data_IF_117355470836
#
_entry.id   IF_117355470836
#
_cell.length_a   1.000
_cell.length_b   1.000
_cell.length_c   1.000
_cell.angle_alpha   90.00
_cell.angle_beta   90.00
_cell.angle_gamma   90.00
#
_symmetry.space_group_name_H-M   'P 1'
#
loop_
_entity.id
_entity.type
_entity.pdbx_description
1 polymer ?
#
# COMPACT_ATOMS: atom_id res chain seq x y z
N UNK A 1 12.38 23.27 -34.18
CA UNK A 1 12.47 22.54 -33.23
C UNK A 1 12.14 20.99 -32.73
N UNK A 2 12.89 19.87 -32.89
CA UNK A 2 12.55 18.48 -32.80
C UNK A 2 11.34 18.34 -31.72
N UNK A 3 9.97 17.90 -32.29
CA UNK A 3 8.94 17.31 -31.58
C UNK A 3 9.71 15.77 -30.77
N UNK A 4 10.66 15.71 -29.53
CA UNK A 4 10.79 14.74 -29.10
C UNK A 4 10.00 14.42 -28.16
N UNK A 5 9.00 12.69 -29.38
CA UNK A 5 8.17 12.11 -28.56
C UNK A 5 8.43 11.94 -27.02
N UNK A 6 7.73 12.52 -25.83
CA UNK A 6 8.29 11.98 -24.71
C UNK A 6 7.81 10.22 -24.47
N UNK A 7 8.69 9.79 -24.32
CA UNK A 7 8.35 8.83 -24.05
C UNK A 7 7.53 8.12 -22.93
N UNK A 8 6.49 7.14 -23.42
CA UNK A 8 5.53 7.02 -22.11
C UNK A 8 5.58 5.49 -21.73
N UNK A 9 6.81 4.78 -20.50
CA UNK A 9 6.98 3.38 -19.99
C UNK A 9 6.03 3.07 -19.18
N UNK A 10 5.49 2.15 -19.03
CA UNK A 10 4.59 2.07 -18.21
C UNK A 10 5.99 0.12 -17.81
N UNK A 11 5.66 -0.22 -16.30
CA UNK A 11 6.03 -1.03 -15.74
C UNK A 11 5.79 -1.57 -14.32
N UNK A 12 5.78 -2.94 -14.19
CA UNK A 12 5.05 -3.43 -13.24
C UNK A 12 6.09 -4.70 -12.49
N UNK A 13 6.15 -5.42 -11.02
CA UNK A 13 7.42 -6.61 -11.22
C UNK A 13 6.55 -7.14 -9.83
N UNK A 14 7.53 -8.04 -9.83
CA UNK A 14 6.98 -9.24 -8.86
C UNK A 14 8.51 -9.23 -8.36
N UNK A 15 8.06 -9.66 -6.59
CA UNK A 15 9.38 -9.52 -5.73
C UNK A 15 9.32 -10.75 -4.72
N UNK A 16 10.41 -10.88 -4.31
CA UNK A 16 11.13 -11.72 -3.16
C UNK A 16 9.77 -11.57 -1.53
N UNK A 17 9.65 -10.48 -1.95
CA UNK A 17 8.96 -9.68 -0.74
C UNK A 17 9.14 -8.12 -0.58
N UNK A 18 8.52 -7.62 0.68
CA UNK A 18 8.00 -6.13 0.24
C UNK A 18 9.35 -4.65 0.68
N UNK A 19 10.49 -5.47 1.06
CA UNK A 19 11.40 -4.23 1.63
C UNK A 19 12.51 -3.91 0.00
N UNK A 20 12.33 -2.98 -0.09
CA UNK A 20 12.54 -2.35 -1.46
C UNK A 20 14.23 -2.22 -1.56
N UNK A 21 14.67 -2.36 -0.58
CA UNK A 21 16.39 -2.39 -0.48
C UNK A 21 16.61 -4.02 -0.36
N UNK A 22 16.21 -4.71 0.08
CA UNK A 22 16.76 -6.24 0.75
C UNK A 22 16.05 -7.38 -0.20
N UNK A 23 14.92 -7.25 -0.34
CA UNK A 23 14.30 -8.52 -1.76
C UNK A 23 14.80 -7.76 -3.14
N UNK A 24 14.11 -8.75 -3.90
CA UNK A 24 14.69 -9.13 -5.19
C UNK A 24 13.30 -9.06 -6.02
N UNK A 25 13.61 -8.11 -7.63
CA UNK A 25 12.39 -8.63 -8.19
C UNK A 25 12.77 -10.21 -9.06
N UNK A 26 11.65 -11.13 -9.34
CA UNK A 26 11.15 -12.11 -9.66
C UNK A 26 10.89 -12.32 -10.98
N UNK A 27 10.20 -11.02 -11.35
CA UNK A 27 9.80 -11.24 -12.90
C UNK A 27 9.46 -9.24 -13.18
N UNK A 28 9.66 -8.96 -14.24
CA UNK A 28 9.59 -7.66 -15.11
C UNK A 28 8.79 -7.70 -16.06
N UNK A 29 7.95 -6.97 -16.64
CA UNK A 29 7.65 -6.21 -17.27
C UNK A 29 7.89 -4.89 -17.81
N UNK A 30 8.41 -4.17 -18.90
CA UNK A 30 8.16 -2.99 -18.96
C UNK A 30 7.97 -2.56 -20.80
N UNK A 31 6.77 -2.42 -20.93
CA UNK A 31 5.99 -1.63 -21.95
C UNK A 31 6.25 0.05 -22.56
N UNK A 32 6.61 0.34 -24.15
CA UNK A 32 6.48 1.63 -24.06
C UNK A 32 5.09 1.75 -24.94
N UNK A 33 4.60 3.06 -24.97
CA UNK A 33 3.30 3.05 -25.24
C UNK A 33 3.14 2.99 -26.97
N UNK A 34 2.21 3.10 -27.74
CA UNK A 34 0.90 2.12 -27.11
C UNK A 34 0.83 0.63 -27.07
N UNK A 35 1.85 -0.06 -27.54
CA UNK A 35 1.81 -1.56 -26.80
C UNK A 35 3.20 -1.90 -27.31
N UNK A 36 4.69 -1.55 -26.95
CA UNK A 36 5.57 -2.17 -27.50
C UNK A 36 6.58 -2.71 -26.53
N UNK A 37 6.48 -4.01 -26.24
CA UNK A 37 7.12 -4.64 -25.29
C UNK A 37 8.80 -5.02 -25.24
N UNK A 38 9.38 -4.04 -24.15
CA UNK A 38 10.81 -3.55 -24.41
C UNK A 38 11.91 -4.75 -23.19
N UNK A 39 10.93 -4.95 -22.15
CA UNK A 39 10.95 -5.95 -21.41
C UNK A 39 10.13 -6.88 -21.06
N UNK A 40 10.50 -8.22 -20.83
CA UNK A 40 9.26 -8.72 -19.90
C UNK A 40 10.03 -10.23 -19.93
N UNK A 41 10.14 -10.19 -18.24
CA UNK A 41 11.25 -11.72 -18.02
C UNK A 41 11.30 -12.26 -16.73
N UNK A 42 11.19 -13.10 -16.28
CA UNK A 42 11.60 -13.77 -15.36
C UNK A 42 12.80 -13.98 -14.72
N UNK A 43 13.16 -14.07 -13.45
CA UNK A 43 14.55 -13.43 -13.37
C UNK A 43 15.01 -14.30 -11.91
N UNK A 44 16.02 -14.88 -11.75
CA UNK A 44 16.33 -15.47 -10.25
C UNK A 44 16.93 -14.90 -9.49
N UNK A 45 16.63 -14.72 -8.70
CA UNK A 45 16.37 -14.03 -7.22
C UNK A 45 18.42 -14.52 -6.56
N UNK A 46 19.10 -13.94 -5.74
CA UNK A 46 19.98 -14.42 -4.97
C UNK A 46 19.64 -14.39 -3.33
N UNK A 47 18.56 -14.68 -3.38
CA UNK A 47 17.30 -14.45 -1.92
C UNK A 47 16.03 -15.51 -2.09
N UNK A 48 16.08 -16.45 -0.94
CA UNK A 48 14.31 -17.15 -1.09
C UNK A 48 13.22 -16.20 -1.29
N UNK A 49 12.03 -16.69 -1.82
CA UNK A 49 10.82 -16.22 -2.09
C UNK A 49 10.38 -16.11 -0.50
N UNK A 50 9.65 -14.97 0.06
CA UNK A 50 8.58 -15.15 1.28
C UNK A 50 7.64 -16.08 1.09
N UNK A 51 7.20 -16.78 1.88
CA UNK A 51 5.58 -16.98 2.22
C UNK A 51 4.71 -16.33 1.52
N UNK A 52 4.75 -14.99 2.04
CA UNK A 52 3.74 -14.58 1.48
C UNK A 52 3.74 -13.67 0.24
N UNK A 53 5.04 -13.71 -0.67
CA UNK A 53 5.05 -13.48 -1.56
C UNK A 53 4.68 -14.69 -2.59
N UNK A 54 4.77 -15.63 -2.44
CA UNK A 54 4.68 -17.08 -3.17
C UNK A 54 3.37 -16.97 -3.29
N UNK A 55 2.83 -16.98 -2.19
CA UNK A 55 1.46 -16.55 -2.23
C UNK A 55 0.54 -15.79 -2.71
N UNK A 56 1.01 -14.30 -2.94
CA UNK A 56 0.11 -13.88 -3.96
C UNK A 56 0.85 -13.55 -5.56
N UNK A 57 1.75 -14.18 -5.70
CA UNK A 57 2.30 -14.23 -7.06
C UNK A 57 2.09 -15.54 -8.03
N UNK A 58 2.29 -16.75 -7.19
CA UNK A 58 2.23 -18.33 -7.18
C UNK A 58 3.59 -18.28 -7.51
N UNK A 59 4.45 -17.72 -8.23
CA UNK A 59 5.85 -17.82 -8.33
C UNK A 59 6.54 -18.59 -6.81
N UNK A 60 7.48 -19.58 -7.32
CA UNK A 60 8.47 -20.50 -6.22
C UNK A 60 9.58 -20.23 -6.45
N UNK A 61 10.79 -20.62 -5.51
CA UNK A 61 11.83 -20.51 -6.10
C UNK A 61 12.38 -21.46 -7.17
N UNK A 62 11.59 -22.82 -7.12
CA UNK A 62 11.98 -23.74 -7.97
C UNK A 62 11.60 -23.12 -9.68
N UNK A 63 10.44 -22.17 -9.54
CA UNK A 63 9.98 -21.84 -11.21
C UNK A 63 10.93 -21.03 -11.24
N UNK A 64 11.73 -20.60 -10.23
CA UNK A 64 12.84 -19.12 -10.88
C UNK A 64 14.11 -20.08 -11.16
N UNK A 65 14.46 -21.57 -10.75
CA UNK A 65 16.00 -22.20 -10.81
C UNK A 65 16.50 -21.76 -12.21
N UNK A 66 15.97 -21.59 -13.31
CA UNK A 66 16.38 -21.90 -14.83
C UNK A 66 16.75 -20.47 -15.42
N UNK A 67 16.35 -19.27 -14.64
CA UNK A 67 15.98 -18.04 -15.63
C UNK A 67 17.11 -17.08 -14.92
N UNK A 68 18.25 -16.14 -15.61
CA UNK A 68 19.36 -15.40 -15.63
C UNK A 68 18.64 -14.41 -14.14
N UNK A 69 19.84 -13.91 -13.32
CA UNK A 69 19.90 -13.23 -12.29
C UNK A 69 19.32 -11.58 -13.25
N UNK A 70 18.93 -10.97 -12.29
CA UNK A 70 18.56 -9.52 -12.74
C UNK A 70 19.80 -8.68 -13.46
N UNK A 71 20.96 -8.91 -13.41
CA UNK A 71 22.78 -8.61 -13.30
C UNK A 71 22.12 -8.73 -15.17
N UNK A 72 22.15 -9.96 -15.80
CA UNK A 72 21.73 -9.99 -17.25
C UNK A 72 21.20 -9.00 -18.10
N UNK A 73 20.00 -8.72 -17.32
CA UNK A 73 18.85 -7.43 -17.94
C UNK A 73 19.21 -6.29 -17.29
N UNK A 74 19.87 -5.71 -16.51
CA UNK A 74 20.12 -4.93 -16.00
C UNK A 74 20.27 -3.68 -16.96
N UNK A 75 21.05 -3.71 -18.11
CA UNK A 75 21.30 -3.08 -18.79
C UNK A 75 20.15 -2.40 -20.25
N UNK A 76 19.73 -3.74 -19.98
CA UNK A 76 18.43 -3.36 -21.30
C UNK A 76 16.93 -3.01 -20.19
N UNK A 77 16.67 -3.04 -18.81
CA UNK A 77 16.21 -2.37 -18.34
C UNK A 77 16.32 -1.31 -18.08
N UNK A 78 17.37 -0.69 -17.51
CA UNK A 78 17.99 0.71 -17.40
C UNK A 78 17.84 1.73 -19.13
N UNK A 79 18.09 0.80 -20.23
CA UNK A 79 17.97 1.93 -21.55
C UNK A 79 16.32 1.94 -21.52
N UNK A 80 15.78 0.95 -21.13
CA UNK A 80 13.70 0.78 -21.11
C UNK A 80 13.31 2.35 -20.80
N UNK A 81 13.84 2.49 -19.42
CA UNK A 81 13.21 3.80 -18.62
C UNK A 81 14.20 4.44 -19.25
N UNK A 82 15.06 4.97 -19.69
CA UNK A 82 15.97 6.32 -19.43
C UNK A 82 15.52 7.30 -20.76
N UNK A 83 15.06 8.33 -19.59
CA UNK A 83 14.47 9.49 -20.47
C UNK A 83 12.78 9.34 -20.51
N UNK A 84 12.60 8.31 -20.34
CA UNK A 84 10.78 8.23 -20.31
C UNK A 84 10.56 8.80 -19.03
N UNK A 85 9.27 9.00 -19.40
CA UNK A 85 8.25 9.17 -18.12
C UNK A 85 7.49 7.46 -17.98
N UNK A 86 7.59 7.25 -16.59
CA UNK A 86 7.31 6.28 -16.02
C UNK A 86 6.25 6.39 -15.52
N UNK A 87 5.05 5.02 -15.82
CA UNK A 87 3.66 4.70 -15.08
C UNK A 87 3.87 3.62 -15.00
N UNK A 88 3.21 2.94 -13.40
CA UNK A 88 2.85 2.03 -12.61
C UNK A 88 1.37 2.87 -11.67
N UNK A 89 1.40 1.85 -11.26
CA UNK A 89 0.34 1.61 -10.08
C UNK A 89 1.20 1.68 -8.49
N UNK A 90 0.66 2.63 -8.05
CA UNK A 90 1.76 2.84 -6.35
C UNK A 90 2.72 2.18 -7.06
N UNK A 91 3.81 2.64 -8.15
CA UNK A 91 4.91 2.28 -8.38
C UNK A 91 5.85 3.09 -7.37
N UNK A 92 5.14 4.69 -7.44
CA UNK A 92 6.47 5.49 -6.51
C UNK A 92 6.71 5.33 -5.01
N UNK A 93 6.21 4.40 -4.31
CA UNK A 93 6.80 3.80 -3.49
C UNK A 93 7.20 2.26 -3.13
N UNK A 94 6.73 1.71 -4.37
CA UNK A 94 6.93 0.59 -4.23
C UNK A 94 8.33 -0.12 -5.31
N UNK A 95 7.73 -0.05 -6.86
CA UNK A 95 8.55 -0.85 -8.03
C UNK A 95 9.52 0.01 -8.50
N UNK A 96 9.42 1.16 -8.21
CA UNK A 96 10.18 2.37 -8.75
C UNK A 96 11.68 2.62 -7.74
N UNK A 97 11.32 1.92 -6.43
CA UNK A 97 12.24 1.71 -5.22
C UNK A 97 13.10 0.74 -5.82
N UNK A 98 12.50 -0.43 -5.76
CA UNK A 98 13.45 -1.45 -5.95
C UNK A 98 13.91 -2.00 -7.52
N UNK A 99 13.03 -1.06 -8.29
CA UNK A 99 13.93 -0.99 -9.54
C UNK A 99 14.89 -0.13 -9.61
N UNK A 100 14.86 0.84 -9.04
CA UNK A 100 16.05 1.46 -9.04
C UNK A 100 16.93 0.34 -8.01
N UNK A 101 16.81 -0.06 -6.85
CA UNK A 101 17.54 -0.79 -6.02
C UNK A 101 18.49 -1.90 -7.09
N UNK A 102 17.84 -2.08 -7.76
CA UNK A 102 17.79 -4.28 -8.44
C UNK A 102 19.16 -3.19 -9.71
N UNK A 103 18.85 -2.04 -10.08
CA UNK A 103 19.60 -1.01 -11.02
C UNK A 103 20.58 -1.16 -10.59
N UNK A 104 20.85 -0.12 -9.10
CA UNK A 104 22.37 0.21 -8.61
C UNK A 104 23.08 -0.96 -8.30
N UNK A 105 21.94 -2.14 -7.69
CA UNK A 105 23.30 -3.23 -7.25
C UNK A 105 23.86 -3.86 -8.24
N UNK A 106 23.12 -3.77 -9.59
CA UNK A 106 24.01 -4.40 -11.21
C UNK A 106 24.65 -3.42 -11.44
N UNK A 107 25.03 -2.06 -10.78
CA UNK A 107 26.31 -1.23 -11.32
C UNK A 107 25.60 -0.38 -12.25
N UNK A 108 24.55 -0.38 -12.83
CA UNK A 108 23.58 0.76 -13.79
C UNK A 108 23.51 1.90 -12.29
N UNK A 109 23.30 3.30 -13.59
CA UNK A 109 23.05 4.51 -13.25
C UNK A 109 21.71 4.42 -11.83
N UNK A 110 21.08 3.77 -12.05
CA UNK A 110 19.16 3.29 -11.27
C UNK A 110 18.83 5.02 -11.98
N UNK A 111 17.74 4.68 -11.22
CA UNK A 111 16.54 5.90 -11.36
C UNK A 111 17.25 7.42 -10.62
N UNK A 112 17.19 8.71 -11.29
CA UNK A 112 17.28 9.86 -10.72
C UNK A 112 15.74 10.40 -9.68
N UNK A 113 15.62 9.51 -8.42
CA UNK A 113 14.50 9.76 -7.93
C UNK A 113 14.15 11.38 -7.95
N UNK A 114 15.10 12.25 -7.75
CA UNK A 114 14.54 13.41 -7.41
C UNK A 114 14.02 14.17 -8.70
N UNK A 115 14.27 13.88 -10.28
CA UNK A 115 13.75 14.80 -11.27
C UNK A 115 13.27 13.40 -12.27
N UNK A 116 13.10 11.73 -11.49
CA UNK A 116 12.46 11.47 -12.71
C UNK A 116 11.17 11.80 -12.76
N UNK A 117 10.40 11.66 -14.01
CA UNK A 117 8.81 12.08 -14.16
C UNK A 117 7.95 10.93 -14.16
N UNK A 118 7.09 10.56 -13.09
CA UNK A 118 6.68 9.28 -12.93
C UNK A 118 5.13 9.67 -12.78
N UNK A 119 3.83 8.77 -13.14
CA UNK A 119 2.32 8.69 -13.45
C UNK A 119 2.44 7.37 -12.38
N UNK A 120 1.65 7.73 -11.18
CA UNK A 120 1.23 6.34 -10.36
C UNK A 120 -0.27 6.62 -10.77
N UNK A 121 -0.63 5.58 -11.00
CA UNK A 121 -1.95 5.70 -11.78
C UNK A 121 -2.83 5.65 -10.22
N UNK A 122 -2.41 5.05 -9.28
CA UNK A 122 -3.36 4.87 -7.85
C UNK A 122 -3.03 6.33 -7.32
N UNK A 123 -1.95 7.02 -7.56
CA UNK A 123 -2.55 8.65 -6.72
C UNK A 123 -3.17 9.30 -7.54
N UNK A 124 -3.23 9.45 -8.87
CA UNK A 124 -4.24 9.75 -9.89
C UNK A 124 -5.67 9.55 -9.53
N UNK A 125 -5.99 8.54 -9.57
CA UNK A 125 -7.21 7.81 -9.16
C UNK A 125 -7.75 8.34 -7.53
N UNK A 126 -7.31 7.94 -6.56
CA UNK A 126 -7.34 8.58 -5.47
C UNK A 126 -7.63 9.87 -5.23
N UNK A 127 -6.61 11.08 -6.52
CA UNK A 127 -6.88 12.09 -6.16
C UNK A 127 -8.04 12.91 -7.12
N UNK A 128 -8.31 11.87 -8.43
CA UNK A 128 -9.58 12.16 -9.08
C UNK A 128 -10.82 11.67 -8.63
N UNK A 129 -11.22 10.77 -7.38
CA UNK A 129 -12.17 10.23 -7.06
C UNK A 129 -12.11 11.12 -5.51
N UNK A 130 -13.58 11.39 -5.59
CA UNK A 130 -14.31 12.73 -4.40
C UNK A 130 -14.39 11.54 -3.53
N UNK A 131 -13.41 11.24 -2.49
CA UNK A 131 -13.79 10.06 -1.12
C UNK A 131 -14.39 11.45 -0.37
N UNK A 132 -16.10 11.29 -0.32
CA UNK A 132 -16.83 12.40 0.12
C UNK A 132 -18.11 12.02 0.25
N UNK A 133 -19.13 12.25 0.86
CA UNK A 133 -20.64 11.38 0.49
C UNK A 133 -21.25 11.61 -0.46
N UNK A 134 -21.31 13.28 -0.89
CA UNK A 134 -21.99 13.50 -2.40
C UNK A 134 -21.25 12.41 -3.60
N UNK A 135 -19.93 12.53 -3.45
CA UNK A 135 -19.09 11.62 -4.19
C UNK A 135 -19.75 10.26 -4.45
N UNK A 136 -20.33 9.81 -3.31
CA UNK A 136 -20.34 8.11 -3.24
C UNK A 136 -22.07 8.28 -3.48
N UNK A 137 -22.52 9.25 -3.40
CA UNK A 137 -23.72 9.13 -3.81
C UNK A 137 -23.87 9.33 -5.23
N UNK A 138 -23.62 10.21 -5.84
CA UNK A 138 -23.50 10.39 -7.25
C UNK A 138 -23.03 9.20 -7.64
N UNK A 139 -21.54 8.59 -7.52
CA UNK A 139 -21.35 6.92 -8.10
C UNK A 139 -21.95 5.77 -8.00
N UNK A 140 -22.48 6.01 -6.68
CA UNK A 140 -23.24 4.33 -6.64
C UNK A 140 -24.57 4.54 -6.34
N UNK A 141 -25.59 5.86 -6.13
CA UNK A 141 -27.51 5.61 -6.21
C UNK A 141 -27.45 6.87 -7.74
N UNK A 142 -26.78 7.42 -7.98
CA UNK A 142 -26.42 8.32 -9.34
C UNK A 142 -27.69 9.47 -8.71
N UNK A 143 -27.54 9.74 -7.56
CA UNK A 143 -27.96 11.05 -6.72
C UNK A 143 -27.63 12.47 -7.14
N UNK A 144 -28.12 13.35 -8.00
CA UNK A 144 -27.13 14.85 -7.66
C UNK A 144 -27.38 14.96 -6.54
N UNK A 145 -26.67 15.93 -5.04
CA UNK A 145 -26.51 15.79 -4.11
C UNK A 145 -25.96 17.59 -3.96
N UNK A 146 -26.77 18.05 -4.48
CA UNK A 146 -26.24 19.69 -3.92
C UNK A 146 -25.45 19.81 -2.60
N UNK A 147 -24.53 20.61 -2.61
CA UNK A 147 -23.36 21.09 -1.63
C UNK A 147 -23.88 21.88 -0.64
N UNK A 148 -24.99 22.30 -1.11
CA UNK A 148 -26.07 23.69 -0.14
C UNK A 148 -27.12 22.73 0.18
N UNK A 149 -27.22 21.83 -0.24
CA UNK A 149 -28.45 20.57 1.02
C UNK A 149 -28.03 19.97 1.86
N UNK A 150 -27.53 19.86 3.04
CA UNK A 150 -26.53 19.16 3.90
C UNK A 150 -27.97 19.20 5.46
N UNK A 151 -28.98 18.19 5.55
CA UNK A 151 -29.73 17.57 6.05
C UNK A 151 -29.30 16.76 6.71
N UNK A 152 -29.07 16.82 7.70
CA UNK A 152 -29.03 15.62 8.25
C UNK A 152 -29.81 13.89 8.20
N UNK A 153 -30.50 14.80 8.41
CA UNK A 153 -32.05 13.33 8.39
C UNK A 153 -32.06 12.78 6.38
N UNK A 154 -31.68 13.62 5.79
CA UNK A 154 -31.82 13.18 4.36
C UNK A 154 -30.45 12.54 3.62
N UNK A 155 -29.30 12.71 4.61
CA UNK A 155 -27.88 11.76 4.20
C UNK A 155 -28.08 10.87 4.81
N UNK A 156 -29.02 10.82 6.27
CA UNK A 156 -28.95 9.92 7.11
C UNK A 156 -29.74 8.96 6.54
N UNK A 157 -30.90 8.71 5.25
CA UNK A 157 -31.41 8.09 4.47
C UNK A 157 -30.48 7.80 3.34
N UNK A 158 -29.43 8.44 2.67
CA UNK A 158 -28.94 8.23 2.03
C UNK A 158 -28.15 7.45 2.64
N UNK A 159 -27.37 6.94 3.76
CA UNK A 159 -26.50 5.87 4.35
C UNK A 159 -27.34 4.71 4.06
N UNK A 160 -28.34 4.85 4.33
CA UNK A 160 -29.22 3.06 4.22
C UNK A 160 -29.05 2.73 2.65
N UNK A 161 -29.19 3.56 1.66
CA UNK A 161 -29.23 3.18 0.61
C UNK A 161 -28.19 3.02 0.16
N UNK A 162 -27.03 3.37 0.23
CA UNK A 162 -25.50 3.84 -0.17
C UNK A 162 -24.80 2.11 0.48
N UNK A 163 -25.52 1.95 1.86
CA UNK A 163 -25.16 0.67 2.70
C UNK A 163 -25.42 -0.66 1.51
N UNK A 164 -26.83 -0.90 1.53
CA UNK A 164 -27.50 -1.72 0.46
C UNK A 164 -27.10 -1.57 -0.51
N UNK A 165 -26.59 -0.53 -1.27
CA UNK A 165 -26.11 -0.99 -2.89
C UNK A 165 -24.40 -1.40 -2.85
N UNK A 166 -23.50 -0.79 -2.08
CA UNK A 166 -22.16 -1.51 -1.46
C UNK A 166 -22.70 -2.79 -1.32
N UNK A 167 -23.52 -3.10 -0.26
CA UNK A 167 -23.68 -4.73 0.06
C UNK A 167 -23.65 -5.35 -1.38
N UNK A 168 -24.41 -5.10 -2.37
CA UNK A 168 -25.16 -5.51 -3.28
C UNK A 168 -23.82 -5.93 -4.12
N UNK A 169 -23.21 -4.95 -4.73
CA UNK A 169 -22.34 -4.32 -5.76
C UNK A 169 -20.41 -5.43 -5.70
N UNK A 170 -20.50 -4.84 -4.25
CA UNK A 170 -19.36 -5.98 -3.57
C UNK A 170 -19.41 -6.93 -2.63
N UNK A 171 -20.82 -7.51 -2.67
CA UNK A 171 -20.75 -9.15 -1.96
C UNK A 171 -20.44 -8.71 -0.64
N UNK A 172 -20.66 -7.73 0.15
CA UNK A 172 -20.24 -7.62 1.22
C UNK A 172 -21.53 -7.79 2.02
N UNK A 173 -21.45 -8.35 2.93
CA UNK A 173 -22.77 -8.16 4.56
C UNK A 173 -22.38 -7.36 5.51
N UNK A 174 -22.94 -7.22 6.42
CA UNK A 174 -23.24 -6.44 7.55
C UNK A 174 -21.86 -6.55 8.35
N UNK A 175 -21.64 -7.74 8.69
CA UNK A 175 -20.37 -8.48 9.30
C UNK A 175 -19.05 -7.76 8.53
N UNK A 176 -18.86 -8.13 7.31
CA UNK A 176 -18.02 -7.34 6.33
C UNK A 176 -17.86 -6.17 6.61
N UNK A 177 -18.39 -5.57 6.36
CA UNK A 177 -18.97 -3.91 6.60
C UNK A 177 -18.12 -3.47 7.45
N UNK A 178 -18.67 -4.11 8.74
CA UNK A 178 -17.97 -4.13 10.20
C UNK A 178 -16.79 -4.11 10.17
N UNK A 179 -16.08 -4.83 9.74
CA UNK A 179 -14.94 -5.14 9.99
C UNK A 179 -14.50 -4.40 8.79
N UNK A 180 -14.41 -4.11 7.42
CA UNK A 180 -13.89 -3.11 6.74
C UNK A 180 -13.52 -1.72 7.08
N UNK A 181 -14.91 -1.37 8.33
CA UNK A 181 -14.85 0.19 8.57
C UNK A 181 -13.39 0.13 9.63
N UNK A 182 -12.95 -0.72 10.09
CA UNK A 182 -11.72 -1.00 11.09
C UNK A 182 -10.35 -0.56 10.01
N UNK A 183 -10.10 0.36 10.31
CA UNK A 183 -8.47 0.63 9.93
C UNK A 183 -7.23 -0.67 10.50
N UNK A 184 -6.40 -1.32 10.08
CA UNK A 184 -6.01 -2.50 9.62
C UNK A 184 -5.10 -2.28 10.62
N UNK A 185 -4.86 -1.61 11.10
CA UNK A 185 -3.85 -1.09 12.30
C UNK A 185 -4.26 -0.57 13.72
N UNK A 186 -5.45 -0.66 13.67
CA UNK A 186 -6.69 0.02 14.63
C UNK A 186 -6.28 -0.63 16.13
N UNK A 187 -5.77 -0.43 17.05
CA UNK A 187 -5.56 -0.79 18.46
C UNK A 187 -6.63 -0.44 18.97
N UNK A 188 -7.00 0.91 19.53
CA UNK A 188 -7.99 1.39 20.04
C UNK A 188 -8.47 2.72 18.89
N UNK A 189 -9.85 3.27 18.58
CA UNK A 189 -10.94 3.78 18.76
C UNK A 189 -9.68 5.25 18.57
N UNK A 190 -9.43 5.65 19.25
CA UNK A 190 -9.33 7.00 19.39
C UNK A 190 -7.57 7.04 18.80
N UNK A 191 -6.93 6.05 18.20
CA UNK A 191 -5.80 6.21 17.42
C UNK A 191 -4.75 5.99 18.75
N UNK A 192 -5.37 6.56 19.68
CA UNK A 192 -3.45 6.26 20.51
C UNK A 192 -2.64 5.15 20.74
N UNK A 193 -3.24 3.87 20.56
CA UNK A 193 -2.40 2.80 20.25
C UNK A 193 -2.92 2.78 18.97
N UNK A 194 -2.19 1.54 17.63
CA UNK A 194 -1.73 1.01 16.77
C UNK A 194 -1.43 -0.35 17.05
N UNK A 195 -1.55 -1.23 16.33
CA UNK A 195 -0.63 -2.68 15.45
C UNK A 195 0.27 -2.05 14.63
N UNK A 196 1.43 -2.99 14.77
CA UNK A 196 2.81 -2.93 14.05
C UNK A 196 2.26 -3.94 12.98
N UNK A 197 3.01 -4.36 12.26
CA UNK A 197 3.19 -5.17 11.31
C UNK A 197 3.72 -6.88 11.44
N UNK A 198 3.84 -6.83 12.67
CA UNK A 198 3.19 -8.00 13.43
C UNK A 198 2.03 -8.32 13.98
N UNK A 199 0.90 -7.28 14.15
CA UNK A 199 -0.29 -7.37 14.93
C UNK A 199 0.13 -7.08 16.36
N UNK A 200 1.54 -6.78 16.99
CA UNK A 200 1.91 -6.34 18.35
C UNK A 200 1.31 -4.77 18.59
N UNK A 201 1.10 -4.71 19.51
CA UNK A 201 0.37 -3.34 20.32
C UNK A 201 1.63 -2.09 20.60
N UNK A 202 1.58 -1.17 19.73
CA UNK A 202 2.48 0.48 19.77
C UNK A 202 1.63 1.43 20.15
N UNK A 203 2.61 2.12 20.92
CA UNK A 203 2.44 3.64 21.27
C UNK A 203 2.09 4.55 19.91
N UNK A 204 1.22 5.23 19.35
CA UNK A 204 1.05 6.25 18.97
C UNK A 204 0.75 7.78 19.08
N UNK A 205 1.19 7.79 20.25
CA UNK A 205 0.83 9.03 20.88
C UNK A 205 2.84 9.27 21.49
N UNK A 206 3.08 10.42 22.22
CA UNK A 206 4.13 11.23 23.13
C UNK A 206 5.62 10.53 22.08
N UNK A 207 6.61 10.90 22.79
CA UNK A 207 8.26 10.86 21.99
C UNK A 207 8.30 9.09 22.07
N UNK A 208 7.38 8.61 22.40
CA UNK A 208 7.45 6.63 22.39
C UNK A 208 6.71 6.45 20.64
N UNK A 209 6.11 7.48 20.03
CA UNK A 209 5.42 6.52 18.82
C UNK A 209 5.87 5.54 18.29
N UNK A 210 5.62 4.67 17.60
CA UNK A 210 6.52 3.31 17.33
C UNK A 210 6.98 2.18 17.77
N UNK A 211 6.93 2.78 19.32
CA UNK A 211 7.01 1.69 20.62
C UNK A 211 6.40 0.88 20.68
N UNK A 212 6.67 -0.47 21.19
CA UNK A 212 6.18 -1.90 21.47
C UNK A 212 5.07 -1.11 23.02
N UNK A 213 4.38 -1.68 23.28
CA UNK A 213 3.45 -1.47 24.50
C UNK A 213 4.39 -2.22 25.85
N UNK A 214 4.95 -3.56 24.93
CA UNK A 214 5.91 -4.36 26.54
C UNK A 214 7.44 -3.46 26.74
N UNK A 215 7.91 -2.63 25.55
CA UNK A 215 9.25 -2.29 25.81
C UNK A 215 8.96 -0.65 26.67
N UNK A 216 7.97 -0.25 27.21
CA UNK A 216 7.78 0.87 28.18
C UNK A 216 6.61 0.87 29.02
N UNK A 217 6.19 -0.50 29.85
CA UNK A 217 5.46 -1.08 30.60
C UNK A 217 4.96 0.04 31.35
N UNK A 218 5.61 1.25 31.81
CA UNK A 218 5.41 2.47 33.11
C UNK A 218 4.76 3.46 32.58
N UNK A 219 4.61 3.45 30.78
CA UNK A 219 3.81 4.62 30.06
C UNK A 219 2.44 3.51 30.42
N UNK A 220 2.28 2.71 30.23
CA UNK A 220 0.86 2.19 30.13
C UNK A 220 0.21 2.51 31.61
N UNK A 221 1.02 2.43 32.69
CA UNK A 221 0.25 2.50 33.91
C UNK A 221 0.27 4.55 33.98
N UNK A 222 1.18 5.04 33.58
CA UNK A 222 0.75 6.69 33.40
C UNK A 222 -0.65 7.09 32.31
N UNK A 223 -0.50 5.99 31.61
CA UNK A 223 -1.54 6.36 30.67
C UNK A 223 -3.16 6.07 31.52
N UNK A 224 -2.66 5.01 32.40
CA UNK A 224 -4.02 4.40 33.01
C UNK A 224 -4.70 5.42 34.00
N UNK A 225 -3.74 6.07 34.26
CA UNK A 225 -3.79 6.89 35.30
C UNK A 225 -4.11 8.37 35.32
N UNK A 226 -3.87 8.80 33.89
CA UNK A 226 -3.94 10.17 33.61
C UNK A 226 -5.39 10.26 32.25
N UNK A 227 -5.88 11.75 32.01
CA UNK A 227 -6.86 12.01 31.21
C UNK A 227 -6.55 11.18 29.37
N UNK A 228 -6.74 10.09 29.29
CA UNK A 228 -6.75 9.26 28.06
C UNK A 228 -8.03 8.97 27.91
N UNK A 229 -8.27 8.75 26.51
CA UNK A 229 -10.02 8.12 26.08
C UNK A 229 -10.34 6.79 26.68
N UNK A 230 -11.50 6.57 26.99
CA UNK A 230 -12.00 5.03 27.76
C UNK A 230 -11.81 3.95 26.96
N UNK A 231 -11.79 3.62 25.67
CA UNK A 231 -11.14 2.75 24.91
C UNK A 231 -9.99 2.28 24.94
N UNK A 232 -9.24 3.75 25.11
CA UNK A 232 -7.27 3.72 25.21
C UNK A 232 -7.35 2.64 26.42
N UNK A 233 -7.67 3.05 27.56
CA UNK A 233 -7.88 2.23 28.85
C UNK A 233 -8.41 1.06 28.75
N UNK A 234 -9.10 0.78 28.23
CA UNK A 234 -10.21 -0.35 28.23
C UNK A 234 -8.92 -1.32 27.38
N UNK A 235 -8.44 -0.88 26.10
CA UNK A 235 -7.34 -1.71 25.69
C UNK A 235 -6.63 -2.23 26.52
N UNK A 236 -5.43 -1.05 27.02
CA UNK A 236 -4.55 -1.14 27.87
C UNK A 236 -4.33 -2.20 29.17
N UNK A 237 -6.10 -2.12 29.74
CA UNK A 237 -6.11 -2.69 30.62
C UNK A 237 -6.68 -4.67 30.31
N UNK A 238 -7.08 -4.48 28.79
CA UNK A 238 -7.05 -6.03 28.19
C UNK A 238 -6.03 -6.80 27.97
N UNK A 239 -4.92 -5.52 27.20
CA UNK A 239 -3.46 -6.04 26.88
C UNK A 239 -2.64 -6.28 28.32
N UNK A 240 -2.96 -5.61 29.48
CA UNK A 240 -2.25 -6.30 30.86
C UNK A 240 -2.94 -7.57 30.81
N UNK A 241 -4.14 -8.04 31.41
CA UNK A 241 -4.51 -9.46 31.74
C UNK A 241 -4.21 -10.07 30.80
N UNK A 242 -3.82 -9.92 29.45
CA UNK A 242 -3.48 -11.27 28.02
C UNK A 242 -2.13 -11.17 29.23
N UNK A 243 -1.05 -10.78 29.28
CA UNK A 243 0.51 -10.68 29.45
C UNK A 243 0.47 -10.86 30.77
N UNK A 244 -0.08 -11.14 31.79
CA UNK A 244 0.20 -11.61 32.96
C UNK A 244 -0.43 -13.32 33.05
N UNK A 245 -0.79 -13.56 31.97
CA UNK A 245 -1.44 -15.02 32.31
C UNK A 245 -0.41 -16.03 31.44
N UNK A 246 0.33 -15.05 30.66
CA UNK A 246 1.27 -15.85 30.02
C UNK A 246 3.30 -15.95 30.92
#
# INVERSE_FOLDING_TARGET
MSDDKVRLVAFDCETTGLDVYEDRIVEIAILEYPDTELLNVRIKPDVNMTAQATKVTGITDEDLSDFQPFAFWAESAQKAIDGAILLGYGSRRFDTLILDSELRRAGQPGIDLGTVQEIDLYRVWTACEPHTLTGALQRFLAVEHSDDAHGALQDTRHLFDLATTLSEEFGVDRHKMIELSKPDDEADRSGRLKLDSEGEPIYNVTKHRGSRLKDYPGLIKWMLDNDFPADTKKYLREYLARTQKE
#
